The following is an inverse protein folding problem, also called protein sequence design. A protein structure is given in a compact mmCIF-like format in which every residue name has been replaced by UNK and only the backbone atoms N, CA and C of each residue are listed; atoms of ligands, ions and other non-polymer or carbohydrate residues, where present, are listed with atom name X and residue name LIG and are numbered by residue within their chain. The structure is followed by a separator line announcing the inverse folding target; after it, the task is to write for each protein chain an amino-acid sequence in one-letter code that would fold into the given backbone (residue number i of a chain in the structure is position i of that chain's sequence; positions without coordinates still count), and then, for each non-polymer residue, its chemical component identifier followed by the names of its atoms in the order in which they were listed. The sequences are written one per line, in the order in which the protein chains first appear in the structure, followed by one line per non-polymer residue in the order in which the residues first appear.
data_IF_528918801055
#
_entry.id   IF_528918801055
#
_cell.length_a   1.000
_cell.length_b   1.000
_cell.length_c   1.000
_cell.angle_alpha   90.00
_cell.angle_beta   90.00
_cell.angle_gamma   90.00
#
_symmetry.space_group_name_H-M   'P 1'
#
loop_
_entity.id
_entity.type
_entity.pdbx_description
1 polymer ?
#
# COMPACT_ATOMS: atom_id res chain seq x y z
N UNK A 1 13.36 11.79 -34.32
CA UNK A 1 12.59 10.66 -34.16
C UNK A 1 11.99 10.33 -32.52
N UNK A 2 10.80 10.63 -32.44
CA UNK A 2 10.04 10.62 -31.13
C UNK A 2 10.07 9.38 -30.85
N UNK A 3 10.81 9.30 -29.66
CA UNK A 3 10.82 8.03 -28.93
C UNK A 3 9.24 8.24 -27.84
N UNK A 4 8.06 7.69 -28.63
CA UNK A 4 7.07 7.97 -27.35
C UNK A 4 7.68 6.72 -26.49
N UNK A 5 8.33 7.50 -25.21
CA UNK A 5 8.73 6.72 -24.09
C UNK A 5 7.17 6.03 -23.08
N UNK A 6 7.27 4.89 -23.64
CA UNK A 6 6.69 4.20 -22.89
C UNK A 6 6.34 4.18 -21.73
N UNK A 7 5.93 4.49 -20.85
CA UNK A 7 5.87 4.98 -19.37
C UNK A 7 5.42 3.18 -18.98
N UNK A 8 6.94 3.21 -18.36
CA UNK A 8 6.78 1.45 -17.98
C UNK A 8 6.41 1.52 -16.66
N UNK A 9 6.04 -0.20 -15.48
CA UNK A 9 5.64 0.22 -14.71
C UNK A 9 7.05 0.53 -13.80
N UNK A 10 8.39 0.20 -14.60
CA UNK A 10 9.57 1.14 -13.86
C UNK A 10 9.55 2.36 -13.48
N UNK A 11 9.45 3.52 -14.11
CA UNK A 11 8.94 4.55 -14.21
C UNK A 11 7.60 4.65 -12.96
N UNK A 12 6.67 3.87 -13.03
CA UNK A 12 5.80 4.60 -11.29
C UNK A 12 6.82 4.40 -10.40
N UNK A 13 7.69 2.77 -10.12
CA UNK A 13 8.30 2.67 -9.35
C UNK A 13 9.62 3.66 -8.86
N UNK A 14 9.42 4.21 -9.78
CA UNK A 14 11.06 5.04 -9.74
C UNK A 14 10.53 6.50 -9.66
N UNK A 15 8.74 7.33 -9.47
CA UNK A 15 8.27 8.30 -9.00
C UNK A 15 7.73 7.85 -7.63
N UNK A 16 7.76 7.11 -6.87
CA UNK A 16 6.71 6.96 -5.89
C UNK A 16 7.56 5.40 -5.19
N UNK A 17 8.67 5.30 -4.49
CA UNK A 17 9.57 4.18 -3.97
C UNK A 17 8.42 3.91 -2.72
N UNK A 18 7.50 4.25 -2.30
CA UNK A 18 6.14 3.57 -1.38
C UNK A 18 5.61 2.41 -2.55
N UNK A 19 5.86 2.15 -3.77
CA UNK A 19 4.93 1.36 -4.38
C UNK A 19 5.70 0.21 -4.79
N UNK A 20 5.11 -0.76 -4.01
CA UNK A 20 5.38 -2.47 -3.51
C UNK A 20 5.97 -2.85 -2.33
N UNK A 21 6.26 -1.62 -1.29
CA UNK A 21 6.40 -1.75 0.05
C UNK A 21 5.54 -2.50 0.60
N UNK A 22 5.80 -3.39 1.64
CA UNK A 22 4.73 -3.97 2.54
C UNK A 22 5.14 -3.43 4.12
N UNK A 23 4.15 -3.28 4.61
CA UNK A 23 4.29 -2.53 6.30
C UNK A 23 3.16 -3.91 7.21
N UNK A 24 3.81 -3.47 8.13
CA UNK A 24 2.89 -4.17 9.25
C UNK A 24 1.82 -3.05 10.07
N UNK A 25 0.73 -4.01 10.34
CA UNK A 25 -0.34 -2.88 11.54
C UNK A 25 -0.71 -3.70 12.74
N UNK A 26 -0.32 -4.16 13.71
CA UNK A 26 -1.23 -4.67 14.50
C UNK A 26 -2.70 -4.45 14.88
N UNK A 27 -3.27 -4.97 15.13
CA UNK A 27 -5.03 -4.57 15.23
C UNK A 27 -5.30 -3.94 16.34
N UNK A 28 -5.72 -2.66 16.48
CA UNK A 28 -6.13 -2.02 17.62
C UNK A 28 -6.95 -2.70 18.29
N UNK A 29 -7.71 -3.90 17.97
CA UNK A 29 -8.88 -4.48 18.78
C UNK A 29 -7.91 -5.52 19.30
N UNK A 30 -7.08 -6.23 19.13
CA UNK A 30 -6.35 -7.39 19.87
C UNK A 30 -5.25 -6.97 19.24
N UNK A 31 -3.77 -7.06 20.18
CA UNK A 31 -2.88 -7.06 19.86
C UNK A 31 -1.73 -8.31 19.72
N UNK A 32 -2.64 -9.42 19.72
CA UNK A 32 -2.07 -10.71 19.31
C UNK A 32 -2.53 -10.93 17.25
N UNK A 33 -2.90 -9.95 17.00
CA UNK A 33 -3.54 -10.02 15.60
C UNK A 33 -2.83 -9.13 15.00
N UNK A 34 -1.69 -9.00 13.73
CA UNK A 34 -1.52 -8.19 12.51
C UNK A 34 -1.80 -8.26 11.68
N UNK A 35 -2.21 -7.73 10.50
CA UNK A 35 -2.24 -7.44 9.05
C UNK A 35 -0.75 -6.80 8.42
N UNK A 36 -0.56 -7.15 7.14
CA UNK A 36 0.12 -6.50 6.86
C UNK A 36 -0.40 -5.78 5.24
N UNK A 37 -0.17 -5.03 5.22
CA UNK A 37 -0.27 -3.76 4.03
C UNK A 37 0.21 -3.62 3.23
N UNK A 38 0.32 -3.63 2.39
CA UNK A 38 1.03 -3.52 0.57
C UNK A 38 0.40 -2.39 0.10
N UNK A 39 1.45 -1.57 -0.73
CA UNK A 39 0.89 -0.34 -1.39
C UNK A 39 0.88 -1.26 -3.11
N UNK A 40 0.14 -1.03 -3.76
CA UNK A 40 -0.42 -1.65 -4.82
C UNK A 40 -0.61 0.01 -5.75
N UNK A 41 0.04 0.07 -6.87
CA UNK A 41 0.07 0.79 -7.85
C UNK A 41 -1.49 0.51 -8.44
N UNK A 42 -2.50 1.18 -9.11
CA UNK A 42 -3.81 1.05 -9.80
C UNK A 42 -3.23 1.30 -11.12
N UNK A 43 -3.33 1.03 -11.85
CA UNK A 43 -2.90 1.41 -13.35
C UNK A 43 -3.90 2.24 -14.32
N UNK A 44 -5.33 1.54 -13.60
CA UNK A 44 -6.45 2.57 -14.66
C UNK A 44 -6.64 4.25 -13.55
N UNK A 45 -6.57 3.98 -12.16
CA UNK A 45 -6.98 5.18 -11.41
C UNK A 45 -5.89 6.11 -11.30
N UNK A 46 -4.16 5.63 -11.45
CA UNK A 46 -2.48 6.10 -11.47
C UNK A 46 -2.78 6.56 -9.74
N UNK A 47 -3.62 6.01 -9.12
CA UNK A 47 -3.40 5.83 -7.67
C UNK A 47 -3.04 4.77 -6.53
N UNK A 48 -2.22 5.33 -5.74
CA UNK A 48 -1.81 4.38 -4.66
C UNK A 48 -2.87 3.76 -4.28
N UNK A 49 -2.99 2.30 -3.97
CA UNK A 49 -4.44 1.03 -3.66
C UNK A 49 -3.69 0.32 -2.38
N UNK A 50 -3.79 0.93 -1.12
CA UNK A 50 -3.98 -0.40 -0.29
C UNK A 50 -4.22 -1.69 -0.20
N UNK A 51 -3.77 -3.12 -0.21
CA UNK A 51 -3.53 -4.16 -0.07
C UNK A 51 -3.59 -4.64 1.03
N UNK A 52 -5.06 -4.86 2.00
CA UNK A 52 -4.72 -5.07 3.20
C UNK A 52 -4.92 -6.93 3.48
N UNK A 53 -3.95 -7.42 4.12
CA UNK A 53 -3.88 -8.68 3.81
C UNK A 53 -5.65 -9.22 5.44
N UNK A 54 -5.92 -10.52 5.67
CA UNK A 54 -6.86 -10.40 6.62
C UNK A 54 -5.50 -10.67 8.09
N UNK A 55 -6.52 -10.74 9.09
CA UNK A 55 -5.59 -10.75 10.58
C UNK A 55 -5.07 -11.80 10.26
N UNK A 56 -3.59 -12.11 10.85
CA UNK A 56 -2.79 -13.21 11.17
C UNK A 56 -1.94 -13.23 12.59
N UNK A 57 -2.71 -14.29 13.38
CA UNK A 57 -2.01 -14.36 14.54
C UNK A 57 -0.77 -14.65 14.69
N UNK A 58 -0.38 -13.63 15.57
CA UNK A 58 1.31 -14.03 15.97
C UNK A 58 1.87 -12.35 15.99
N UNK A 59 3.50 -12.62 15.50
CA UNK A 59 4.46 -11.71 15.45
C UNK A 59 4.68 -11.26 14.25
N UNK A 60 4.49 -9.88 14.17
CA UNK A 60 5.19 -9.40 12.36
C UNK A 60 6.14 -9.77 12.29
N UNK A 61 6.48 -10.12 10.77
CA UNK A 61 8.42 -10.31 10.60
C UNK A 61 8.92 -9.26 11.10
N UNK A 62 10.23 -9.59 11.53
CA UNK A 62 11.38 -8.33 11.77
C UNK A 62 11.48 -7.82 10.38
N UNK A 63 11.55 -8.49 9.21
CA UNK A 63 11.81 -7.30 8.02
C UNK A 63 10.63 -6.43 7.58
N UNK A 64 9.73 -6.62 8.30
CA UNK A 64 8.57 -5.94 7.60
C UNK A 64 8.99 -3.98 8.77
N UNK A 65 9.04 -3.14 8.23
CA UNK A 65 8.37 -1.91 8.94
C UNK A 65 6.97 -1.80 9.48
N UNK A 66 6.62 -0.78 10.70
CA UNK A 66 5.22 -0.77 10.74
C UNK A 66 5.46 0.47 10.24
N UNK A 67 3.64 0.29 9.45
CA UNK A 67 2.88 1.38 8.68
C UNK A 67 3.12 2.76 9.49
N UNK A 68 3.50 3.87 8.85
CA UNK A 68 3.21 5.12 9.56
C UNK A 68 1.90 6.06 10.06
N UNK A 69 1.29 5.99 11.05
CA UNK A 69 -0.59 6.26 11.43
C UNK A 69 -0.80 7.51 9.93
N UNK A 70 0.14 8.28 9.67
CA UNK A 70 -0.14 9.36 8.74
C UNK A 70 -0.19 8.73 7.56
N UNK A 71 0.71 7.63 6.85
CA UNK A 71 0.53 6.82 5.50
C UNK A 71 -0.91 5.92 5.44
N UNK A 72 -1.14 5.20 6.80
CA UNK A 72 -2.44 4.57 6.78
C UNK A 72 -3.50 5.44 6.89
N UNK A 73 -3.42 6.86 7.42
CA UNK A 73 -4.79 7.40 7.03
C UNK A 73 -5.25 7.75 6.26
N UNK A 74 -4.29 8.37 5.10
CA UNK A 74 -4.32 8.86 4.11
C UNK A 74 -4.42 7.67 2.93
N UNK A 75 -3.87 6.47 2.84
CA UNK A 75 -4.07 5.16 2.06
C UNK A 75 -5.66 5.00 2.24
N UNK A 76 -6.16 4.73 3.51
CA UNK A 76 -7.56 4.47 4.06
C UNK A 76 -8.87 5.60 3.28
N UNK A 77 -8.09 6.76 3.66
CA UNK A 77 -9.13 7.90 2.79
C UNK A 77 -9.14 7.65 1.01
N UNK A 78 -8.15 7.37 0.73
CA UNK A 78 -8.00 7.33 -0.83
C UNK A 78 -9.23 6.02 -1.01
N UNK A 79 -8.87 4.91 -0.35
CA UNK A 79 -9.56 4.08 -0.58
C UNK A 79 -11.21 3.66 -0.40
N UNK A 80 -11.84 5.12 0.80
CA UNK A 80 -12.95 4.91 0.69
C UNK A 80 -13.62 6.22 -0.65
N UNK A 81 -12.85 7.20 -0.89
CA UNK A 81 -13.32 7.68 -2.29
C UNK A 81 -13.50 7.08 -3.72
N UNK A 82 -12.59 6.25 -3.83
CA UNK A 82 -13.15 5.10 -4.94
C UNK A 82 -14.21 4.17 -4.39
N UNK A 83 -14.91 3.90 -4.06
CA UNK A 83 -16.06 3.30 -3.82
C UNK A 83 -17.37 3.92 -4.44
N UNK A 84 -17.40 5.37 -5.05
CA UNK A 84 -18.01 6.05 -5.17
C UNK A 84 -18.25 6.47 -7.26
N UNK A 85 -18.48 5.22 -7.91
CA UNK A 85 -18.76 5.25 -9.11
C UNK A 85 -19.63 4.38 -9.56
#
# INVERSE_FOLDING_TARGET
MDARQERTHADAKKWNSQIGKIYYQICPDDSRYFRTIRIAHNAWTGANQPQISNPVYGEPPEELDPIPPLMLTRLMRMQNMSAFH
#
